data_IF_954463724652
#
_entry.id   IF_954463724652
#
_cell.length_a   1.000
_cell.length_b   1.000
_cell.length_c   1.000
_cell.angle_alpha   90.00
_cell.angle_beta   90.00
_cell.angle_gamma   90.00
#
_symmetry.space_group_name_H-M   'P 1'
#
loop_
_entity.id
_entity.type
_entity.pdbx_description
1 polymer ?
#
# COMPACT_ATOMS: atom_id res chain seq x y z
N UNK A 1 12.75 50.09 -19.54
CA UNK A 1 13.68 49.53 -19.64
C UNK A 1 13.15 48.09 -18.72
N UNK A 2 12.91 47.05 -18.99
CA UNK A 2 12.85 45.43 -18.53
C UNK A 2 12.87 45.36 -16.68
N UNK A 3 11.35 45.30 -16.73
CA UNK A 3 11.27 44.66 -15.21
C UNK A 3 10.05 42.98 -16.32
N UNK A 4 10.97 41.88 -16.55
CA UNK A 4 10.25 40.95 -16.96
C UNK A 4 9.73 40.02 -16.10
N UNK A 5 8.57 39.35 -15.85
CA UNK A 5 8.49 37.83 -15.27
C UNK A 5 8.78 37.64 -13.97
N UNK A 6 7.95 37.76 -13.08
CA UNK A 6 8.04 36.12 -11.58
C UNK A 6 6.60 35.81 -11.47
N UNK A 7 6.20 35.41 -12.35
CA UNK A 7 5.44 33.62 -11.87
C UNK A 7 5.69 32.90 -12.51
N UNK A 8 6.92 32.26 -12.27
CA UNK A 8 7.29 31.14 -12.41
C UNK A 8 8.29 31.07 -11.20
N UNK A 9 8.09 31.58 -10.13
CA UNK A 9 9.00 31.51 -8.63
C UNK A 9 8.71 30.09 -7.66
N UNK A 10 6.84 30.05 -7.77
CA UNK A 10 6.77 29.19 -6.75
C UNK A 10 6.68 27.90 -6.92
N UNK A 11 6.99 27.01 -8.26
CA UNK A 11 7.45 25.80 -8.02
C UNK A 11 8.97 25.33 -8.26
N UNK A 12 9.55 26.62 -8.41
CA UNK A 12 11.33 26.16 -8.00
C UNK A 12 11.60 26.75 -6.39
N UNK A 13 10.59 27.30 -5.75
CA UNK A 13 10.65 27.93 -4.46
C UNK A 13 10.03 26.02 -3.98
N UNK A 14 9.10 25.71 -4.24
CA UNK A 14 8.38 24.21 -3.21
C UNK A 14 9.54 23.13 -3.51
N UNK A 15 9.89 22.96 -4.98
CA UNK A 15 11.24 22.21 -4.87
C UNK A 15 12.34 22.58 -4.55
N UNK A 16 12.52 23.58 -4.65
CA UNK A 16 13.89 23.78 -3.39
C UNK A 16 13.64 23.79 -1.61
N UNK A 17 12.80 24.44 -1.60
CA UNK A 17 12.26 23.94 0.04
C UNK A 17 11.90 22.32 0.14
N UNK A 18 11.71 21.56 -1.10
CA UNK A 18 11.51 20.15 -0.83
C UNK A 18 12.85 19.54 -0.89
N UNK A 19 14.37 19.46 -1.67
CA UNK A 19 15.28 19.39 -1.98
C UNK A 19 15.97 19.54 -0.17
N UNK A 20 15.77 20.60 0.18
CA UNK A 20 16.08 20.86 1.66
C UNK A 20 15.78 20.05 2.61
N UNK A 21 13.94 19.53 2.32
CA UNK A 21 13.38 19.07 3.10
C UNK A 21 13.90 17.22 3.04
N UNK A 22 14.03 17.43 1.84
CA UNK A 22 14.60 15.43 1.87
C UNK A 22 16.06 15.36 2.45
N UNK A 23 17.01 16.72 2.88
CA UNK A 23 18.23 16.40 3.10
C UNK A 23 18.43 16.46 4.99
N UNK A 24 16.98 16.80 4.95
CA UNK A 24 16.48 17.04 6.37
C UNK A 24 15.75 15.53 7.02
N UNK A 25 15.81 14.71 6.67
CA UNK A 25 15.12 13.16 7.03
C UNK A 25 16.56 12.33 7.03
N UNK A 26 16.20 12.41 9.14
CA UNK A 26 16.99 11.24 9.24
C UNK A 26 17.40 9.50 8.01
N UNK A 27 18.60 9.44 7.99
CA UNK A 27 18.54 7.80 7.68
C UNK A 27 18.34 7.21 8.50
N UNK A 28 18.12 6.98 8.94
CA UNK A 28 17.54 5.82 10.23
C UNK A 28 15.92 5.00 9.63
N UNK A 29 16.76 4.30 8.68
CA UNK A 29 16.68 2.58 8.78
C UNK A 29 16.89 1.50 7.86
N UNK A 30 18.57 2.16 7.37
CA UNK A 30 19.03 0.97 6.77
C UNK A 30 19.45 -0.06 7.84
N UNK A 31 18.50 -0.98 7.83
CA UNK A 31 18.89 -2.13 8.46
C UNK A 31 19.47 -3.22 7.05
N UNK A 32 20.29 -3.23 7.09
CA UNK A 32 21.19 -4.03 5.73
C UNK A 32 20.40 -5.45 7.10
N UNK A 33 19.89 -6.01 5.91
CA UNK A 33 19.93 -7.80 6.44
C UNK A 33 21.09 -8.08 6.06
N UNK A 34 22.24 -8.31 6.65
CA UNK A 34 23.39 -9.37 6.76
C UNK A 34 22.71 -10.68 6.92
N UNK A 35 22.85 -11.30 6.04
CA UNK A 35 22.53 -12.65 5.68
C UNK A 35 23.03 -13.16 7.23
N UNK A 36 22.41 -14.28 7.58
CA UNK A 36 22.53 -14.77 9.00
C UNK A 36 23.67 -15.75 8.82
N UNK A 37 24.88 -15.47 9.40
CA UNK A 37 25.68 -16.88 9.23
C UNK A 37 24.92 -17.66 10.27
N UNK A 38 25.49 -18.79 9.60
CA UNK A 38 25.21 -20.23 10.60
C UNK A 38 25.78 -20.25 11.69
N UNK A 39 25.75 -19.93 13.05
CA UNK A 39 26.79 -20.19 14.35
C UNK A 39 27.18 -21.54 14.28
N UNK A 40 28.04 -21.77 14.45
CA UNK A 40 29.29 -23.52 13.57
C UNK A 40 28.43 -24.50 14.93
N UNK A 41 27.88 -25.75 13.90
CA UNK A 41 28.17 -26.88 14.41
C UNK A 41 29.50 -27.15 14.14
N UNK A 42 29.65 -27.63 15.56
CA UNK A 42 30.57 -28.31 15.75
C UNK A 42 31.42 -29.52 14.55
N UNK A 43 32.30 -29.38 13.92
CA UNK A 43 33.42 -30.68 13.35
C UNK A 43 32.48 -31.91 12.84
N UNK A 44 32.01 -31.65 11.70
CA UNK A 44 32.34 -33.28 10.58
C UNK A 44 33.20 -32.86 9.44
N UNK A 45 34.82 -33.28 9.69
CA UNK A 45 35.00 -33.07 8.29
C UNK A 45 35.03 -34.04 7.44
N UNK A 46 33.90 -34.06 6.72
CA UNK A 46 33.49 -34.38 5.56
C UNK A 46 33.99 -33.63 4.68
N UNK A 47 35.12 -34.23 4.03
CA UNK A 47 36.14 -34.40 2.98
C UNK A 47 34.97 -34.55 2.10
N UNK A 48 34.55 -33.51 0.61
CA UNK A 48 34.24 -33.26 -0.27
C UNK A 48 35.01 -34.76 -1.12
N UNK A 49 34.56 -35.57 -1.55
CA UNK A 49 34.09 -37.08 -1.74
C UNK A 49 33.71 -37.16 -3.27
N UNK A 50 34.32 -36.78 -4.25
CA UNK A 50 33.98 -37.21 -5.59
C UNK A 50 32.10 -38.00 -5.89
N UNK A 51 31.61 -37.41 -6.49
CA UNK A 51 30.38 -37.98 -6.63
C UNK A 51 29.90 -39.44 -7.32
N UNK A 52 30.89 -39.39 -8.30
CA UNK A 52 31.33 -40.50 -9.25
C UNK A 52 31.65 -42.04 -8.76
N UNK A 53 32.31 -41.95 -7.67
CA UNK A 53 33.41 -43.26 -7.07
C UNK A 53 32.11 -44.15 -6.43
N UNK A 54 31.97 -45.54 -7.29
CA UNK A 54 31.31 -46.86 -6.31
C UNK A 54 31.49 -46.93 -4.97
N UNK A 55 30.31 -46.51 -4.16
CA UNK A 55 30.92 -46.84 -3.05
C UNK A 55 30.19 -48.21 -2.29
N UNK A 56 31.15 -48.84 -2.05
CA UNK A 56 31.39 -50.08 -1.99
C UNK A 56 30.94 -50.61 -0.46
N UNK A 57 30.43 -51.23 -0.20
CA UNK A 57 30.09 -51.70 1.55
C UNK A 57 31.57 -52.76 1.34
N UNK A 58 32.72 -52.09 2.84
CA UNK A 58 33.75 -52.83 3.11
C UNK A 58 33.19 -53.71 3.93
N UNK A 59 32.35 -54.60 4.30
CA UNK A 59 31.74 -55.79 4.86
C UNK A 59 31.33 -56.79 3.75
N UNK A 60 30.84 -56.62 2.67
CA UNK A 60 29.66 -57.64 1.61
C UNK A 60 30.29 -57.47 0.43
N UNK A 61 30.75 -56.09 -0.38
CA UNK A 61 30.70 -55.87 -1.46
C UNK A 61 29.56 -55.02 -1.74
N UNK A 62 28.57 -54.98 -1.41
CA UNK A 62 27.18 -54.48 -1.86
C UNK A 62 27.12 -52.96 -2.13
N UNK A 63 25.81 -52.40 -2.32
CA UNK A 63 25.87 -50.62 -2.42
C UNK A 63 26.35 -50.13 -1.05
N UNK A 64 26.59 -49.37 -1.02
CA UNK A 64 26.84 -49.13 0.22
C UNK A 64 26.15 -47.45 0.62
N UNK A 65 25.23 -47.40 1.86
CA UNK A 65 24.39 -45.93 1.65
C UNK A 65 25.43 -44.79 2.27
N UNK A 66 26.36 -45.07 3.49
CA UNK A 66 27.39 -44.03 4.05
C UNK A 66 27.92 -44.84 4.88
N UNK A 67 28.42 -43.94 5.81
CA UNK A 67 29.28 -44.36 6.90
C UNK A 67 28.51 -44.49 7.71
N UNK A 68 28.17 -45.97 8.82
CA UNK A 68 27.33 -46.35 9.66
C UNK A 68 28.44 -46.62 10.72
N UNK A 69 28.56 -46.08 11.41
CA UNK A 69 29.10 -46.52 13.26
C UNK A 69 31.12 -46.35 12.42
N UNK A 70 31.11 -45.91 12.10
CA UNK A 70 32.33 -44.86 11.32
C UNK A 70 33.13 -45.37 10.26
N UNK A 71 32.42 -46.95 9.82
CA UNK A 71 32.73 -47.33 8.21
C UNK A 71 31.59 -47.07 6.92
N UNK A 72 32.22 -47.70 6.24
CA UNK A 72 31.39 -47.49 4.77
C UNK A 72 30.59 -49.05 4.47
N UNK A 73 29.65 -48.49 4.82
CA UNK A 73 28.33 -49.95 4.78
C UNK A 73 26.83 -49.73 4.17
N UNK A 74 26.57 -50.87 3.80
CA UNK A 74 25.26 -51.07 3.34
C UNK A 74 24.38 -50.55 4.35
N UNK A 75 22.92 -50.60 4.21
CA UNK A 75 21.82 -50.57 5.40
C UNK A 75 21.68 -52.28 6.18
N UNK A 76 21.96 -53.03 5.21
CA UNK A 76 22.06 -54.38 5.32
C UNK A 76 23.14 -54.64 6.56
N UNK A 77 24.43 -54.15 6.53
CA UNK A 77 25.38 -54.56 7.56
C UNK A 77 25.41 -53.50 8.69
N UNK A 78 25.13 -52.03 8.55
CA UNK A 78 24.45 -51.30 9.39
C UNK A 78 23.55 -52.20 10.83
N UNK A 79 22.31 -53.01 9.56
CA UNK A 79 21.08 -53.36 10.93
C UNK A 79 21.71 -54.10 11.40
N UNK A 80 22.61 -55.21 10.34
CA UNK A 80 22.99 -56.10 11.87
C UNK A 80 24.19 -55.83 12.58
N UNK A 81 24.73 -54.79 11.82
CA UNK A 81 26.46 -54.71 13.72
C UNK A 81 25.52 -54.06 14.50
N UNK A 82 24.22 -53.06 14.04
CA UNK A 82 23.57 -53.02 15.15
C UNK A 82 22.62 -53.89 16.20
N UNK A 83 22.31 -55.02 15.41
CA UNK A 83 21.70 -56.07 16.12
C UNK A 83 22.02 -56.55 16.85
N UNK A 84 23.70 -57.25 16.59
CA UNK A 84 24.59 -58.31 17.29
C UNK A 84 25.46 -57.68 18.29
N UNK A 85 25.69 -55.95 18.54
CA UNK A 85 26.20 -55.21 19.29
C UNK A 85 25.11 -55.39 20.77
N UNK A 86 23.80 -55.00 19.84
CA UNK A 86 23.28 -54.79 21.16
C UNK A 86 22.27 -55.89 21.86
N UNK A 87 22.60 -56.89 21.30
CA UNK A 87 21.75 -58.46 22.08
C UNK A 87 23.51 -58.75 22.37
N UNK A 88 24.70 -58.08 22.46
CA UNK A 88 25.82 -58.93 22.61
C UNK A 88 26.01 -60.40 22.03
N UNK A 89 25.31 -60.34 20.79
CA UNK A 89 25.16 -61.75 20.56
C UNK A 89 26.65 -62.60 19.75
N UNK A 90 26.60 -63.86 20.83
CA UNK A 90 27.72 -64.56 20.37
C UNK A 90 27.51 -65.49 19.15
N UNK A 91 27.98 -65.40 18.38
CA UNK A 91 27.92 -66.33 17.08
C UNK A 91 29.01 -67.22 17.06
N UNK A 92 28.76 -68.69 16.52
CA UNK A 92 30.04 -69.66 15.76
C UNK A 92 29.97 -70.02 14.84
N UNK A 93 31.58 -70.19 14.05
CA UNK A 93 31.61 -70.01 12.75
C UNK A 93 31.17 -71.19 12.71
N UNK A 94 30.37 -72.01 11.58
CA UNK A 94 29.59 -73.24 11.05
C UNK A 94 30.93 -73.92 10.24
N UNK A 95 32.11 -73.15 10.16
CA UNK A 95 33.08 -73.48 8.91
C UNK A 95 34.53 -73.66 10.00
N UNK A 96 35.46 -72.77 8.90
CA UNK A 96 36.82 -72.48 9.61
C UNK A 96 37.24 -71.33 10.30
N UNK A 97 36.14 -70.45 10.03
CA UNK A 97 36.56 -69.20 10.97
C UNK A 97 36.83 -67.87 10.11
N UNK A 98 37.05 -68.19 8.80
CA UNK A 98 37.71 -67.26 7.97
C UNK A 98 37.07 -67.16 6.57
N UNK A 99 35.87 -67.19 6.68
CA UNK A 99 34.51 -67.58 5.28
C UNK A 99 34.49 -65.80 4.99
N UNK A 100 34.95 -65.90 3.18
CA UNK A 100 35.03 -64.94 2.54
C UNK A 100 32.99 -63.84 2.62
N UNK A 101 32.89 -63.20 2.92
CA UNK A 101 31.78 -62.31 3.36
C UNK A 101 31.52 -61.59 1.89
N UNK A 102 30.14 -61.92 1.30
CA UNK A 102 29.67 -61.36 -0.40
C UNK A 102 28.66 -60.55 -0.26
N UNK A 103 27.97 -60.14 -1.05
CA UNK A 103 26.16 -59.97 -0.60
C UNK A 103 25.67 -60.82 -0.69
N UNK A 104 26.07 -62.49 -1.58
CA UNK A 104 24.67 -63.16 -1.57
C UNK A 104 25.26 -64.04 -0.42
N UNK A 105 26.15 -64.33 0.11
CA UNK A 105 26.66 -64.93 1.37
C UNK A 105 26.56 -64.76 2.44
N UNK A 106 26.44 -63.53 3.01
CA UNK A 106 26.51 -62.72 4.43
C UNK A 106 25.73 -62.83 5.35
N UNK A 107 24.54 -64.41 4.59
CA UNK A 107 23.92 -64.60 5.76
C UNK A 107 23.96 -65.68 6.10
N UNK A 108 24.93 -67.10 5.69
CA UNK A 108 25.65 -68.34 5.84
C UNK A 108 26.23 -68.26 7.37
N UNK A 109 27.22 -67.37 7.30
CA UNK A 109 28.07 -67.10 8.61
C UNK A 109 27.71 -66.04 9.41
N UNK A 110 27.16 -65.68 10.01
CA UNK A 110 27.19 -64.62 11.25
C UNK A 110 28.18 -64.83 12.29
N UNK A 111 29.12 -65.11 11.95
CA UNK A 111 30.19 -65.28 13.53
C UNK A 111 31.46 -64.00 12.08
N UNK A 112 31.75 -64.84 11.47
CA UNK A 112 32.41 -64.31 10.24
C UNK A 112 32.42 -63.15 9.76
N UNK A 113 31.18 -62.87 9.82
CA UNK A 113 30.65 -61.29 9.09
C UNK A 113 30.50 -60.31 10.24
N UNK A 114 30.11 -60.66 11.26
CA UNK A 114 30.58 -59.69 12.42
C UNK A 114 31.58 -59.51 13.01
N UNK A 115 32.54 -60.10 13.01
CA UNK A 115 34.08 -60.29 12.72
C UNK A 115 34.52 -59.32 11.72
N UNK A 116 33.98 -59.28 10.32
CA UNK A 116 34.24 -58.25 9.50
C UNK A 116 33.65 -57.04 9.52
N UNK A 117 32.89 -56.66 9.82
CA UNK A 117 32.11 -55.97 10.52
C UNK A 117 33.27 -54.86 11.62
N UNK A 118 33.75 -55.72 12.84
CA UNK A 118 34.92 -54.83 13.50
C UNK A 118 36.50 -54.29 12.68
N UNK A 119 36.05 -55.63 11.78
CA UNK A 119 37.55 -55.40 11.06
C UNK A 119 37.68 -54.37 10.21
N UNK A 120 36.74 -54.11 9.64
CA UNK A 120 36.67 -52.68 9.12
C UNK A 120 35.89 -51.53 9.69
N UNK A 121 36.35 -51.62 11.16
CA UNK A 121 36.42 -50.17 11.78
C UNK A 121 34.74 -49.66 12.16
N UNK A 122 33.87 -50.77 12.29
CA UNK A 122 32.54 -50.44 12.71
C UNK A 122 32.94 -50.25 14.06
N UNK A 123 32.24 -49.47 14.80
CA UNK A 123 32.46 -49.02 16.48
C UNK A 123 31.14 -48.99 17.05
N UNK A 124 30.98 -49.88 18.08
CA UNK A 124 29.60 -49.85 19.12
C UNK A 124 29.48 -48.78 19.68
N UNK A 125 30.31 -47.28 19.90
CA UNK A 125 30.16 -46.54 20.62
C UNK A 125 29.34 -45.42 20.08
N UNK A 126 29.47 -45.86 18.43
CA UNK A 126 28.57 -44.95 17.70
C UNK A 126 26.89 -45.17 17.57
N UNK A 127 26.57 -46.82 18.73
CA UNK A 127 25.27 -47.44 18.36
C UNK A 127 24.27 -46.67 20.15
N UNK A 128 23.81 -45.30 19.41
CA UNK A 128 22.79 -45.32 20.55
C UNK A 128 22.20 -46.10 21.59
N UNK A 129 22.24 -45.90 22.71
CA UNK A 129 21.96 -46.79 23.93
C UNK A 129 19.98 -46.38 23.99
N UNK A 130 19.53 -46.96 24.47
CA UNK A 130 17.37 -47.15 24.23
C UNK A 130 17.51 -45.94 25.21
N UNK A 131 17.99 -45.34 26.41
CA UNK A 131 18.37 -44.29 26.86
C UNK A 131 18.58 -42.85 26.24
N UNK A 132 19.34 -42.83 25.48
CA UNK A 132 19.39 -41.51 24.39
C UNK A 132 18.33 -41.51 23.09
N UNK A 133 17.85 -43.42 22.60
CA UNK A 133 17.12 -42.97 21.77
C UNK A 133 15.84 -42.47 22.13
N UNK A 134 15.58 -42.82 23.51
CA UNK A 134 14.20 -42.11 24.20
C UNK A 134 14.34 -40.60 24.83
N UNK A 135 15.27 -39.85 24.99
CA UNK A 135 15.77 -38.95 25.00
C UNK A 135 15.67 -37.80 23.59
N UNK A 136 16.08 -38.55 22.55
CA UNK A 136 16.32 -38.11 21.03
C UNK A 136 14.33 -37.98 20.52
N UNK A 137 13.62 -39.07 21.21
CA UNK A 137 12.20 -38.94 20.91
C UNK A 137 11.32 -37.68 21.55
N UNK A 138 11.59 -37.75 22.61
CA UNK A 138 10.84 -36.66 23.75
C UNK A 138 11.37 -35.28 23.49
N UNK A 139 12.96 -35.28 22.77
CA UNK A 139 12.84 -33.81 22.10
C UNK A 139 12.10 -33.51 20.77
N UNK A 140 12.34 -34.74 20.26
CA UNK A 140 11.23 -34.49 18.55
C UNK A 140 9.58 -34.24 19.18
N UNK A 141 9.38 -34.53 20.27
CA UNK A 141 8.03 -34.48 20.90
C UNK A 141 7.51 -33.37 21.22
N UNK A 142 8.43 -33.25 21.74
CA UNK A 142 8.71 -31.70 22.50
C UNK A 142 8.49 -30.39 21.68
N UNK A 143 9.45 -30.71 20.46
CA UNK A 143 9.49 -29.76 19.56
C UNK A 143 8.21 -29.25 18.42
N UNK A 144 7.75 -30.52 18.39
CA UNK A 144 6.74 -30.53 17.43
C UNK A 144 5.09 -30.55 18.03
N UNK A 145 5.21 -30.53 19.62
CA UNK A 145 4.07 -29.69 20.42
C UNK A 145 4.45 -27.91 20.44
N UNK A 146 5.98 -27.25 20.71
CA UNK A 146 6.37 -26.16 20.58
C UNK A 146 5.96 -25.74 19.01
N UNK A 147 5.95 -26.45 17.88
CA UNK A 147 5.43 -25.85 16.69
C UNK A 147 4.01 -25.71 16.57
N UNK A 148 3.41 -26.85 17.20
CA UNK A 148 1.90 -27.11 16.86
C UNK A 148 1.42 -25.84 17.75
N UNK A 149 2.11 -25.65 18.99
CA UNK A 149 1.56 -24.70 19.39
C UNK A 149 1.81 -22.86 19.27
N UNK A 150 2.94 -22.59 18.93
CA UNK A 150 3.48 -21.49 18.04
C UNK A 150 2.80 -21.59 16.73
N UNK A 151 1.89 -22.46 15.80
CA UNK A 151 1.00 -22.54 15.13
C UNK A 151 -0.56 -22.11 15.57
N UNK A 152 -0.85 -22.47 16.45
CA UNK A 152 -2.20 -21.98 17.28
C UNK A 152 -2.38 -21.15 17.92
N UNK A 153 -1.21 -20.30 18.15
CA UNK A 153 -1.22 -18.80 18.73
C UNK A 153 -1.07 -17.79 17.60
N UNK A 154 -0.88 -17.98 16.31
CA UNK A 154 -1.08 -17.38 14.98
C UNK A 154 -2.34 -16.58 15.16
N UNK A 155 -2.64 -15.00 15.44
CA UNK A 155 -3.88 -14.47 14.62
C UNK A 155 -4.21 -15.00 13.17
N UNK A 156 -5.58 -15.42 13.35
CA UNK A 156 -6.29 -15.45 12.20
C UNK A 156 -8.02 -14.33 12.22
N UNK A 157 -7.89 -14.01 11.43
CA UNK A 157 -9.09 -13.16 10.56
C UNK A 157 -10.05 -14.43 11.00
N UNK A 158 -11.18 -13.63 12.05
CA UNK A 158 -12.60 -14.67 11.82
C UNK A 158 -13.69 -14.50 10.49
N UNK A 159 -14.05 -15.76 9.91
CA UNK A 159 -15.30 -15.62 8.98
C UNK A 159 -16.33 -14.59 8.78
N UNK A 160 -16.41 -13.57 10.17
CA UNK A 160 -17.43 -12.74 10.35
C UNK A 160 -16.36 -11.45 9.82
N UNK A 161 -15.11 -11.10 10.36
CA UNK A 161 -14.47 -10.70 10.27
C UNK A 161 -13.90 -10.11 8.82
N UNK A 162 -13.51 -11.33 8.02
CA UNK A 162 -13.42 -11.50 6.56
C UNK A 162 -14.39 -11.51 5.29
N UNK A 163 -15.80 -11.67 6.16
CA UNK A 163 -17.35 -10.66 5.21
C UNK A 163 -17.47 -9.55 6.01
N UNK A 164 -16.73 -8.85 6.51
CA UNK A 164 -17.14 -6.97 6.55
C UNK A 164 -16.13 -6.69 5.71
N UNK A 165 -15.03 -7.41 5.60
CA UNK A 165 -13.80 -6.49 4.66
C UNK A 165 -14.42 -7.03 3.34
N UNK A 166 -14.45 -8.28 3.21
CA UNK A 166 -15.03 -8.07 1.66
C UNK A 166 -16.12 -7.50 1.44
N UNK A 167 -17.43 -7.05 1.94
CA UNK A 167 -18.23 -5.75 2.09
C UNK A 167 -18.04 -4.81 1.60
N UNK A 168 -16.68 -4.32 2.65
CA UNK A 168 -16.03 -2.89 2.26
C UNK A 168 -14.93 -3.23 0.70
N UNK A 169 -14.42 -4.12 0.28
CA UNK A 169 -13.52 -4.27 -1.01
C UNK A 169 -15.03 -4.14 -1.74
N UNK A 170 -16.04 -5.17 -2.07
CA UNK A 170 -17.62 -4.94 -2.67
C UNK A 170 -17.35 -3.59 -2.90
N UNK A 171 -17.77 -2.47 -1.74
CA UNK A 171 -18.49 -1.25 -1.84
C UNK A 171 -17.27 -0.39 -2.56
N UNK A 172 -15.79 -0.86 -2.27
CA UNK A 172 -14.78 0.19 -2.84
C UNK A 172 -14.87 -0.15 -4.61
N UNK A 173 -15.08 -1.10 -4.62
CA UNK A 173 -14.47 -1.69 -6.22
C UNK A 173 -16.40 -0.75 -6.62
N UNK A 174 -17.18 -0.67 -6.72
CA UNK A 174 -18.38 -0.32 -6.91
C UNK A 174 -18.49 1.05 -6.88
N UNK A 175 -17.63 1.69 -6.36
CA UNK A 175 -17.84 3.28 -6.36
C UNK A 175 -16.65 3.83 -6.29
N UNK A 176 -15.22 3.09 -6.71
CA UNK A 176 -14.23 3.97 -7.42
C UNK A 176 -13.82 3.20 -8.80
N UNK A 177 -13.92 3.73 -9.74
CA UNK A 177 -13.70 3.39 -11.12
C UNK A 177 -11.95 4.52 -11.93
N UNK A 178 -11.03 3.45 -11.39
CA UNK A 178 -9.71 4.12 -11.37
C UNK A 178 -9.62 4.90 -12.87
N UNK A 179 -10.92 4.53 -14.38
CA UNK A 179 -10.51 5.14 -15.53
C UNK A 179 -11.35 6.45 -15.56
N UNK A 180 -12.30 6.87 -14.69
CA UNK A 180 -13.06 7.63 -14.19
C UNK A 180 -14.09 8.30 -15.46
N UNK A 181 -14.65 6.72 -15.78
CA UNK A 181 -15.49 6.20 -16.91
C UNK A 181 -17.04 6.88 -17.30
N UNK A 182 -17.43 7.04 -15.79
CA UNK A 182 -18.61 7.42 -14.94
C UNK A 182 -18.54 9.18 -15.15
N UNK A 183 -17.43 9.79 -15.61
CA UNK A 183 -17.54 11.08 -15.05
C UNK A 183 -17.27 11.73 -16.38
N UNK A 184 -18.63 12.07 -17.25
CA UNK A 184 -18.81 12.51 -18.50
C UNK A 184 -19.96 13.64 -18.49
N UNK A 185 -20.57 13.94 -17.65
CA UNK A 185 -21.86 15.39 -17.55
C UNK A 185 -20.80 16.09 -16.48
N UNK A 186 -19.35 16.97 -17.11
CA UNK A 186 -18.75 18.13 -16.08
C UNK A 186 -18.32 19.00 -16.88
N UNK A 187 -18.31 19.95 -16.58
CA UNK A 187 -17.41 21.45 -17.24
C UNK A 187 -15.96 21.05 -17.47
N UNK A 188 -15.66 21.26 -18.46
CA UNK A 188 -14.09 20.76 -18.99
C UNK A 188 -13.01 21.80 -18.22
N UNK A 189 -11.97 20.68 -17.57
CA UNK A 189 -10.84 21.44 -17.03
C UNK A 189 -10.38 23.22 -18.36
N UNK A 190 -10.23 24.56 -17.30
CA UNK A 190 -9.65 25.71 -18.24
C UNK A 190 -8.63 25.86 -17.74
N UNK A 191 -7.43 25.52 -18.13
CA UNK A 191 -5.98 26.05 -17.45
C UNK A 191 -5.48 27.34 -18.44
N UNK A 192 -5.40 28.77 -17.55
CA UNK A 192 -4.66 29.73 -18.12
C UNK A 192 -2.94 29.37 -18.56
N UNK A 193 -2.93 28.83 -20.29
CA UNK A 193 -2.04 28.73 -20.83
C UNK A 193 -0.82 30.17 -20.24
N UNK A 194 0.06 29.98 -19.37
CA UNK A 194 1.65 31.02 -19.50
C UNK A 194 2.09 30.69 -21.06
N UNK A 195 1.92 31.20 -21.66
CA UNK A 195 2.53 31.17 -23.64
C UNK A 195 1.62 30.29 -24.18
N UNK A 196 1.27 30.70 -24.77
CA UNK A 196 1.24 30.77 -26.34
C UNK A 196 -0.05 31.81 -27.54
N UNK A 197 0.99 32.38 -27.86
CA UNK A 197 0.36 33.30 -29.24
C UNK A 197 0.51 32.59 -30.28
N UNK A 198 -0.52 32.79 -30.87
CA UNK A 198 -0.43 32.20 -32.32
C UNK A 198 -0.18 31.31 -32.89
N UNK A 199 -1.70 29.89 -33.20
CA UNK A 199 -1.88 29.22 -34.44
C UNK A 199 -3.22 28.71 -34.68
N UNK A 200 -3.94 29.91 -35.43
CA UNK A 200 -5.08 28.66 -35.49
C UNK A 200 -5.42 29.17 -37.12
N UNK A 201 -4.78 28.27 -37.48
CA UNK A 201 -5.31 27.77 -39.39
C UNK A 201 -6.21 26.29 -39.37
N UNK A 202 -6.96 27.10 -39.33
CA UNK A 202 -8.26 25.56 -39.38
C UNK A 202 -8.19 25.56 -40.76
N UNK A 203 -8.52 23.94 -41.06
CA UNK A 203 -7.84 23.66 -42.14
C UNK A 203 -9.59 22.80 -42.53
N UNK A 204 -10.36 23.18 -43.80
CA UNK A 204 -11.13 22.31 -43.96
C UNK A 204 -11.32 22.57 -45.70
N UNK A 205 -11.20 21.80 -46.38
CA UNK A 205 -11.00 21.52 -47.68
C UNK A 205 -12.52 20.88 -48.34
N UNK A 206 -13.07 21.71 -48.81
CA UNK A 206 -13.57 21.15 -50.50
C UNK A 206 -14.74 21.92 -51.13
N UNK A 207 -14.40 22.33 -52.03
CA UNK A 207 -15.23 22.78 -53.61
C UNK A 207 -16.20 21.88 -54.17
N UNK A 208 -16.92 22.11 -55.46
CA UNK A 208 -17.45 23.91 -56.39
C UNK A 208 -18.52 24.09 -56.78
N UNK A 209 -18.91 24.78 -56.81
CA UNK A 209 -20.26 25.76 -58.25
C UNK A 209 -20.17 26.71 -58.32
N UNK A 210 -20.86 27.25 -60.00
CA UNK A 210 -19.74 28.30 -60.90
C UNK A 210 -20.98 29.80 -60.36
N UNK A 211 -20.32 30.63 -60.32
CA UNK A 211 -20.94 32.13 -61.30
C UNK A 211 -21.82 32.91 -61.56
N UNK A 212 -21.72 34.45 -60.94
CA UNK A 212 -21.95 35.69 -61.55
C UNK A 212 -23.36 35.88 -61.30
N UNK A 213 -23.99 37.11 -61.04
CA UNK A 213 -23.56 38.65 -60.57
C UNK A 213 -24.45 39.86 -59.89
N UNK A 214 -23.07 40.70 -59.27
CA UNK A 214 -24.89 41.79 -59.25
C UNK A 214 -24.92 42.16 -58.24
N UNK A 215 -25.42 43.42 -57.19
CA UNK A 215 -24.96 44.47 -57.36
C UNK A 215 -25.11 45.34 -56.17
N UNK A 216 -24.24 46.43 -55.78
CA UNK A 216 -23.94 47.53 -55.28
C UNK A 216 -24.54 47.91 -53.81
N UNK A 217 -23.97 49.02 -53.41
CA UNK A 217 -23.92 50.11 -52.75
C UNK A 217 -23.65 49.94 -50.45
N UNK A 218 -23.80 50.37 -49.98
CA UNK A 218 -22.91 51.52 -49.63
C UNK A 218 -22.25 51.95 -48.34
N UNK A 219 -21.59 53.07 -48.57
CA UNK A 219 -21.07 53.89 -47.18
C UNK A 219 -21.18 53.54 -45.71
N UNK A 220 -20.39 53.71 -44.88
CA UNK A 220 -18.84 54.68 -44.78
C UNK A 220 -18.21 54.75 -43.26
N UNK A 221 -17.08 55.27 -43.82
CA UNK A 221 -15.56 55.73 -43.44
C UNK A 221 -16.07 56.12 -41.35
N UNK A 222 -15.07 56.09 -40.38
CA UNK A 222 -13.51 56.63 -40.26
C UNK A 222 -13.31 56.41 -39.09
N UNK A 223 -12.08 55.55 -39.00
CA UNK A 223 -10.52 56.54 -38.49
C UNK A 223 -10.41 56.71 -37.30
N UNK A 224 -9.93 56.06 -36.24
CA UNK A 224 -8.44 56.25 -35.31
C UNK A 224 -8.20 57.51 -34.85
N UNK A 225 -7.68 57.49 -33.65
CA UNK A 225 -6.41 58.27 -32.86
C UNK A 225 -6.84 59.11 -31.84
N UNK A 226 -5.89 59.27 -31.10
CA UNK A 226 -6.15 59.40 -29.52
C UNK A 226 -5.71 61.12 -28.61
N UNK A 227 -5.60 61.01 -27.43
CA UNK A 227 -4.03 61.43 -26.90
C UNK A 227 -4.44 61.54 -25.03
N UNK A 228 -3.49 61.28 -24.57
CA UNK A 228 -3.09 61.65 -23.10
C UNK A 228 -4.05 62.23 -21.93
N UNK A 229 -2.99 61.25 -20.61
CA UNK A 229 -2.72 61.78 -19.35
C UNK A 229 -2.89 62.91 -18.76
N UNK A 230 -3.56 62.48 -17.33
CA UNK A 230 -3.22 63.74 -16.28
C UNK A 230 -3.67 63.09 -14.91
N UNK A 231 -3.37 62.71 -13.48
CA UNK A 231 -2.28 62.72 -12.81
C UNK A 231 -2.61 62.27 -11.49
N UNK A 232 -1.38 61.75 -10.65
CA UNK A 232 -1.69 61.01 -9.68
C UNK A 232 -2.50 62.10 -8.39
N UNK A 233 -2.85 61.31 -7.41
CA UNK A 233 -3.03 61.40 -6.48
C UNK A 233 -3.01 60.17 -5.31
N UNK A 234 -1.79 60.52 -4.38
CA UNK A 234 -1.71 59.53 -3.49
C UNK A 234 -2.80 59.76 -2.58
N UNK A 235 -2.92 58.43 -1.49
CA UNK A 235 -3.18 58.22 -0.85
C UNK A 235 -2.85 56.67 0.10
N UNK A 236 -1.75 56.38 0.98
CA UNK A 236 -1.99 55.98 1.95
C UNK A 236 -2.57 54.47 3.17
N UNK A 237 -1.18 53.31 2.55
CA UNK A 237 -1.69 52.26 4.01
C UNK A 237 -2.72 51.94 4.26
N UNK A 238 -3.27 50.63 3.78
CA UNK A 238 -3.59 49.23 4.40
C UNK A 238 -4.35 48.65 3.56
N UNK A 239 -3.62 47.54 2.68
CA UNK A 239 -4.66 46.67 2.15
C UNK A 239 -3.77 45.51 2.13
N UNK A 240 -4.24 44.31 2.77
CA UNK A 240 -4.27 43.13 2.70
C UNK A 240 -3.98 42.77 0.74
N UNK A 241 -3.28 42.17 0.89
CA UNK A 241 -3.06 41.41 -0.90
C UNK A 241 -4.20 40.47 -0.81
N UNK A 242 -4.94 41.22 -1.79
CA UNK A 242 -6.38 40.56 -2.34
C UNK A 242 -6.20 40.12 -3.73
N UNK A 243 -5.69 39.31 -3.44
CA UNK A 243 -5.52 38.37 -4.73
C UNK A 243 -6.78 38.73 -5.53
N UNK A 244 -6.52 39.06 -7.00
CA UNK A 244 -7.16 39.38 -7.92
C UNK A 244 -8.12 38.39 -8.28
N UNK A 245 -9.34 37.95 -7.96
CA UNK A 245 -10.47 37.17 -8.00
C UNK A 245 -11.33 37.20 -8.66
N UNK A 246 -10.45 37.35 -10.12
CA UNK A 246 -11.80 37.97 -11.30
C UNK A 246 -11.95 36.73 -12.29
N UNK A 247 -11.30 35.58 -12.27
CA UNK A 247 -12.31 34.57 -13.09
C UNK A 247 -10.96 32.98 -12.24
N UNK A 248 -11.62 32.07 -11.44
CA UNK A 248 -11.32 31.19 -10.88
C UNK A 248 -11.65 29.95 -12.13
N UNK A 249 -10.93 29.74 -12.77
CA UNK A 249 -10.59 29.31 -13.89
C UNK A 249 -11.22 27.21 -14.11
N UNK A 250 -10.99 27.10 -12.81
CA UNK A 250 -10.76 25.30 -12.23
C UNK A 250 -11.35 25.53 -11.63
N UNK A 251 -12.25 26.49 -10.95
CA UNK A 251 -13.62 26.43 -9.90
C UNK A 251 -14.21 25.19 -10.48
N UNK A 252 -15.18 25.42 -11.52
CA UNK A 252 -16.45 24.77 -12.08
C UNK A 252 -15.95 23.44 -12.30
N UNK A 253 -15.17 23.50 -12.75
CA UNK A 253 -14.40 21.52 -12.59
C UNK A 253 -14.27 20.83 -11.96
N UNK A 254 -13.20 21.44 -10.67
CA UNK A 254 -12.97 21.02 -9.62
C UNK A 254 -14.36 20.81 -8.87
N UNK A 255 -15.28 21.74 -8.65
CA UNK A 255 -16.52 21.71 -7.83
C UNK A 255 -17.25 20.45 -8.75
N UNK A 256 -17.72 19.99 -9.85
CA UNK A 256 -18.06 18.83 -10.65
C UNK A 256 -17.46 17.69 -10.21
N UNK A 257 -15.99 17.62 -9.86
CA UNK A 257 -15.27 16.56 -9.35
C UNK A 257 -15.40 15.82 -7.95
N UNK A 258 -15.57 16.90 -7.52
CA UNK A 258 -16.13 17.10 -6.01
C UNK A 258 -17.53 16.68 -5.96
N UNK A 259 -18.37 16.89 -6.43
CA UNK A 259 -19.44 16.66 -6.83
C UNK A 259 -20.02 15.01 -7.15
N UNK A 260 -18.96 14.84 -7.87
CA UNK A 260 -19.13 13.39 -8.15
C UNK A 260 -18.57 12.55 -7.56
N UNK A 261 -17.14 12.64 -6.43
CA UNK A 261 -16.82 12.27 -5.61
C UNK A 261 -17.46 12.05 -4.45
N UNK A 262 -17.93 12.83 -4.04
CA UNK A 262 -19.41 12.56 -2.56
C UNK A 262 -20.30 11.53 -3.24
N UNK A 263 -20.87 11.79 -4.41
CA UNK A 263 -21.41 10.61 -4.50
C UNK A 263 -21.31 9.22 -4.34
N UNK A 264 -20.10 9.39 -5.05
CA UNK A 264 -18.89 8.10 -4.84
C UNK A 264 -19.12 7.42 -3.55
N UNK A 265 -18.51 8.47 -2.38
CA UNK A 265 -18.91 8.56 -0.77
C UNK A 265 -19.84 7.89 -0.20
N UNK A 266 -20.93 8.65 -0.81
CA UNK A 266 -22.62 7.79 -0.38
C UNK A 266 -22.51 6.76 -0.92
N UNK A 267 -22.05 6.46 -1.64
CA UNK A 267 -22.16 5.12 -2.41
C UNK A 267 -21.50 4.49 -1.74
N UNK A 268 -20.65 4.31 -1.26
CA UNK A 268 -19.95 3.35 -0.53
C UNK A 268 -20.23 3.52 1.39
N UNK A 269 -19.91 4.61 1.71
CA UNK A 269 -21.26 4.77 2.60
C UNK A 269 -22.37 3.90 3.17
N UNK A 270 -22.94 3.63 1.86
CA UNK A 270 -24.54 3.30 2.03
C UNK A 270 -24.24 1.58 2.28
N UNK A 271 -22.92 0.94 2.09
CA UNK A 271 -23.04 -0.53 1.94
C UNK A 271 -22.06 -0.70 3.35
N UNK A 272 -21.25 0.25 4.23
CA UNK A 272 -20.66 -0.85 5.25
C UNK A 272 -21.30 -0.83 6.48
N UNK A 273 -20.88 -2.40 6.83
CA UNK A 273 -21.60 -2.75 7.46
C UNK A 273 -22.13 -2.32 8.94
N UNK A 274 -23.44 -1.47 8.91
CA UNK A 274 -24.13 -0.97 10.48
C UNK A 274 -24.55 0.47 10.00
N UNK A 275 -23.99 0.96 8.99
CA UNK A 275 -24.05 2.03 8.65
C UNK A 275 -25.73 2.58 8.67
N UNK A 276 -26.67 1.44 7.75
CA UNK A 276 -27.97 1.84 7.54
C UNK A 276 -28.55 1.23 8.97
N UNK A 277 -28.26 1.05 9.84
CA UNK A 277 -28.94 1.02 10.82
C UNK A 277 -29.13 2.39 12.23
N UNK A 278 -28.15 3.19 11.02
CA UNK A 278 -27.99 4.80 11.77
C UNK A 278 -29.23 5.43 11.68
N UNK A 279 -29.98 6.54 12.33
CA UNK A 279 -30.77 7.42 11.83
C UNK A 279 -30.78 8.47 10.52
N UNK A 280 -31.59 8.89 9.58
CA UNK A 280 -31.48 9.46 8.57
C UNK A 280 -30.18 10.82 9.25
N UNK A 281 -30.43 11.21 9.68
CA UNK A 281 -29.69 12.84 10.91
C UNK A 281 -28.59 12.20 10.85
N UNK A 282 -28.02 11.16 11.51
CA UNK A 282 -27.14 10.63 11.99
C UNK A 282 -26.03 9.91 10.70
N UNK A 283 -26.57 9.55 9.83
CA UNK A 283 -26.37 9.44 8.31
C UNK A 283 -26.02 10.37 7.39
N UNK A 284 -26.44 11.29 8.07
CA UNK A 284 -26.37 12.40 6.99
C UNK A 284 -25.34 13.41 7.90
N UNK A 285 -24.92 13.60 9.07
CA UNK A 285 -24.34 14.49 10.09
C UNK A 285 -22.66 13.93 9.65
N UNK A 286 -22.76 12.24 9.64
CA UNK A 286 -21.38 11.76 9.26
C UNK A 286 -20.64 12.01 7.96
N UNK A 287 -22.20 11.97 7.10
CA UNK A 287 -21.87 12.01 5.72
C UNK A 287 -21.10 13.57 5.23
N UNK A 288 -21.89 14.19 5.76
CA UNK A 288 -21.51 15.72 5.47
C UNK A 288 -19.95 16.48 6.17
N UNK A 289 -19.68 15.36 7.57
CA UNK A 289 -18.33 16.10 8.13
C UNK A 289 -17.54 15.10 7.63
N UNK A 290 -17.54 14.23 7.08
CA UNK A 290 -16.24 13.39 6.75
C UNK A 290 -16.15 13.06 4.98
N UNK A 291 -16.87 13.96 4.46
CA UNK A 291 -17.00 13.60 3.16
C UNK A 291 -15.92 14.00 1.75
N UNK A 292 -15.10 15.48 2.80
CA UNK A 292 -13.70 15.61 2.02
C UNK A 292 -12.41 15.11 2.50
N UNK A 293 -12.42 14.59 3.95
CA UNK A 293 -11.34 13.79 4.37
C UNK A 293 -11.55 12.43 3.37
N UNK A 294 -12.68 11.52 3.19
CA UNK A 294 -13.22 10.41 2.53
C UNK A 294 -12.05 10.87 1.24
N UNK A 295 -12.65 11.83 0.28
CA UNK A 295 -12.08 12.49 -0.63
C UNK A 295 -10.60 12.45 -0.81
N UNK A 296 -10.26 12.89 0.39
CA UNK A 296 -8.40 13.20 0.05
C UNK A 296 -8.13 11.51 0.65
N UNK A 297 -8.64 11.24 1.22
CA UNK A 297 -7.71 9.47 1.85
C UNK A 297 -7.95 9.06 0.32
N UNK A 298 -9.26 8.98 -0.29
CA UNK A 298 -9.22 7.90 -1.59
C UNK A 298 -8.69 8.92 -2.66
N UNK A 299 -8.28 10.03 -2.81
CA UNK A 299 -6.93 10.53 -3.76
C UNK A 299 -5.96 10.30 -3.74
N UNK A 300 -5.49 9.19 -2.79
CA UNK A 300 -4.60 8.72 -2.67
C UNK A 300 -3.97 7.42 -3.59
N UNK A 301 -5.09 6.98 -4.16
CA UNK A 301 -5.07 5.84 -5.54
C UNK A 301 -4.83 6.59 -6.66
N UNK A 302 -4.83 7.59 -7.15
CA UNK A 302 -4.92 8.17 -7.99
C UNK A 302 -3.33 9.50 -8.16
N UNK A 303 -2.91 9.73 -6.76
CA UNK A 303 -1.77 10.28 -6.65
C UNK A 303 -0.42 9.34 -6.77
N UNK A 304 0.37 10.04 -8.01
CA UNK A 304 1.59 10.03 -8.35
C UNK A 304 2.85 10.79 -7.41
N UNK A 305 3.65 9.85 -7.13
CA UNK A 305 4.66 10.46 -6.06
C UNK A 305 6.08 11.17 -7.35
N UNK A 306 5.71 10.98 -8.32
CA UNK A 306 7.20 11.32 -9.35
C UNK A 306 7.17 13.03 -9.74
N UNK A 307 5.69 13.30 -9.88
CA UNK A 307 5.20 14.72 -9.93
C UNK A 307 4.04 15.57 -9.52
N UNK A 308 4.00 14.98 -8.18
CA UNK A 308 2.61 15.39 -7.53
C UNK A 308 1.77 15.53 -7.91
N UNK A 309 0.93 15.03 -8.91
CA UNK A 309 0.11 14.86 -9.32
C UNK A 309 -1.04 13.69 -9.29
N UNK A 310 -2.66 14.26 -9.37
CA UNK A 310 -3.60 13.03 -9.57
C UNK A 310 -4.17 12.96 -10.61
N UNK A 311 -4.10 11.47 -11.67
CA UNK A 311 -4.51 11.16 -12.50
C UNK A 311 -6.09 10.68 -12.42
N UNK A 312 -6.68 11.32 -13.41
CA UNK A 312 -7.88 10.88 -13.04
C UNK A 312 -8.77 10.60 -14.54
N UNK A 313 -7.84 9.22 -14.64
CA UNK A 313 -8.61 8.47 -15.82
C UNK A 313 -7.28 8.37 -17.23
N UNK A 314 -7.93 9.18 -18.10
CA UNK A 314 -6.62 9.91 -19.42
C UNK A 314 -5.74 11.30 -18.95
N UNK A 315 -5.15 11.42 -19.40
CA UNK A 315 -3.76 12.58 -19.15
C UNK A 315 -4.43 14.02 -19.10
N UNK A 316 -5.44 14.05 -20.06
CA UNK A 316 -6.17 15.29 -19.73
C UNK A 316 -6.71 15.98 -18.67
N UNK A 317 -7.24 14.64 -17.86
CA UNK A 317 -7.28 15.12 -16.19
C UNK A 317 -6.48 14.70 -15.69
N UNK A 318 -5.70 15.49 -15.29
CA UNK A 318 -4.24 15.03 -14.81
C UNK A 318 -4.09 16.57 -13.72
N UNK A 319 -4.14 16.61 -12.83
CA UNK A 319 -4.51 17.58 -12.11
C UNK A 319 -3.23 18.30 -11.67
N UNK A 320 -2.10 19.28 -11.31
CA UNK A 320 -1.28 19.97 -10.44
C UNK A 320 -1.81 20.31 -8.94
N UNK A 321 -0.80 20.88 -8.31
CA UNK A 321 -1.24 22.19 -7.43
C UNK A 321 -1.32 23.26 -8.16
N UNK A 322 -1.40 23.87 -8.91
CA UNK A 322 -1.42 24.62 -9.49
C UNK A 322 -2.88 25.05 -9.87
N UNK A 323 -3.51 23.62 -10.65
CA UNK A 323 -5.03 23.71 -11.07
C UNK A 323 -5.57 23.64 -9.76
N UNK A 324 -5.57 22.95 -8.99
CA UNK A 324 -6.45 23.52 -7.82
C UNK A 324 -6.00 25.00 -6.95
N UNK A 325 -4.59 25.54 -7.42
CA UNK A 325 -5.14 27.33 -7.01
C UNK A 325 -5.83 28.22 -7.57
N UNK A 326 -5.82 27.45 -9.30
CA UNK A 326 -6.66 28.41 -10.04
C UNK A 326 -8.17 28.11 -9.85
N UNK A 327 -8.50 26.77 -8.62
CA UNK A 327 -10.13 26.77 -8.33
C UNK A 327 -10.31 27.97 -6.97
N UNK A 328 -9.15 28.32 -6.45
CA UNK A 328 -9.07 29.42 -5.41
C UNK A 328 -8.90 28.69 -4.33
N UNK A 329 -8.11 27.84 -4.14
CA UNK A 329 -7.51 26.98 -2.90
C UNK A 329 -6.25 27.62 -2.84
N UNK A 330 -5.26 27.95 -1.29
CA UNK A 330 -4.17 29.03 -1.29
C UNK A 330 -3.34 27.12 -0.88
N UNK A 331 -2.06 27.76 -0.66
CA UNK A 331 -0.99 26.85 -0.31
C UNK A 331 -1.06 26.15 1.58
N UNK A 332 -2.20 27.19 2.06
CA UNK A 332 -2.11 26.79 3.52
C UNK A 332 -3.00 25.30 3.41
N UNK A 333 -3.82 25.16 2.59
CA UNK A 333 -4.50 23.43 2.19
C UNK A 333 -3.45 22.86 1.73
N UNK A 334 -2.69 23.06 0.58
CA UNK A 334 -2.44 22.39 -0.55
C UNK A 334 -1.02 21.59 0.01
N UNK A 335 -0.19 22.49 0.79
CA UNK A 335 1.32 21.60 1.39
C UNK A 335 0.81 20.79 2.31
N UNK A 336 0.08 21.24 3.44
CA UNK A 336 -0.68 19.79 4.11
C UNK A 336 -1.13 18.12 3.41
N UNK A 337 -2.00 18.96 2.50
CA UNK A 337 -2.32 17.74 1.79
C UNK A 337 -1.53 16.85 0.70
N UNK A 338 -0.54 17.14 0.37
CA UNK A 338 0.36 16.62 -0.30
C UNK A 338 1.09 15.90 0.54
N UNK A 339 1.86 16.63 1.91
CA UNK A 339 2.49 16.13 2.88
C UNK A 339 1.50 14.63 3.35
N UNK A 340 0.17 14.92 3.30
CA UNK A 340 -0.60 13.74 3.88
C UNK A 340 -0.48 12.53 2.84
N UNK A 341 -0.46 12.78 1.49
CA UNK A 341 -0.76 11.95 0.17
C UNK A 341 0.51 11.07 0.57
N UNK A 342 1.99 12.21 0.37
CA UNK A 342 2.67 11.17 0.37
C UNK A 342 3.33 10.32 1.61
N UNK A 343 2.81 10.79 2.82
CA UNK A 343 2.81 10.10 3.97
C UNK A 343 2.40 8.50 3.75
N UNK A 344 1.03 8.83 3.18
CA UNK A 344 -0.18 7.68 2.91
C UNK A 344 0.43 6.60 2.27
N UNK A 345 1.09 7.57 1.34
CA UNK A 345 1.48 6.07 0.27
C UNK A 345 3.03 5.95 0.72
N UNK A 346 3.36 6.11 1.31
CA UNK A 346 4.67 5.35 2.36
C UNK A 346 3.86 4.52 3.33
N UNK A 347 3.28 4.38 3.62
CA UNK A 347 2.47 3.04 4.53
C UNK A 347 2.61 2.03 3.66
N UNK A 348 2.15 2.18 2.22
CA UNK A 348 2.15 0.92 1.83
C UNK A 348 0.75 -0.01 1.78
N UNK A 349 -0.24 0.88 2.29
CA UNK A 349 -1.54 -0.17 3.03
C UNK A 349 -1.93 -1.28 1.30
N UNK A 350 -2.31 -1.88 1.97
CA UNK A 350 -3.24 -2.85 1.29
C UNK A 350 -4.76 -2.86 0.90
N UNK A 351 -5.30 -2.90 -0.07
CA UNK A 351 -6.66 -2.46 -0.50
C UNK A 351 -7.87 -2.68 0.84
N UNK A 352 -7.78 -3.74 1.61
CA UNK A 352 -8.57 -3.91 2.74
C UNK A 352 -7.71 -2.57 3.89
N UNK A 353 -6.79 -2.69 4.17
CA UNK A 353 -6.75 -1.16 5.29
C UNK A 353 -7.16 -0.14 4.61
N UNK A 354 -7.25 0.07 3.71
CA UNK A 354 -7.67 1.17 2.72
C UNK A 354 -8.98 1.60 2.64
N UNK A 355 -9.78 0.45 2.69
CA UNK A 355 -11.27 0.40 3.11
C UNK A 355 -11.96 0.64 4.32
N UNK A 356 -11.12 -0.09 5.52
CA UNK A 356 -11.19 -0.43 6.75
C UNK A 356 -11.01 1.38 7.22
N UNK A 357 -10.09 2.27 6.77
CA UNK A 357 -9.86 2.94 7.26
C UNK A 357 -10.44 4.23 7.26
N UNK A 358 -10.94 4.20 5.54
CA UNK A 358 -12.34 5.19 4.73
C UNK A 358 -13.51 4.87 5.70
N UNK A 359 -13.75 3.52 6.32
CA UNK A 359 -15.01 3.36 6.85
C UNK A 359 -14.96 3.71 8.11
N UNK A 360 -13.85 3.76 8.94
CA UNK A 360 -13.27 4.08 10.42
C UNK A 360 -13.60 6.02 10.40
N UNK A 361 -13.11 6.73 9.46
CA UNK A 361 -13.14 7.86 8.76
C UNK A 361 -14.15 8.50 8.73
N UNK A 362 -15.75 7.36 8.32
CA UNK A 362 -17.19 7.75 8.07
C UNK A 362 -17.44 7.90 9.30
N UNK A 363 -17.54 6.77 9.88
CA UNK A 363 -17.87 6.65 11.49
C UNK A 363 -17.47 6.73 12.59
N UNK A 364 -17.19 8.38 12.70
CA UNK A 364 -16.90 8.76 13.43
C UNK A 364 -17.54 9.55 14.71
N UNK A 365 -17.75 8.80 15.98
CA UNK A 365 -19.23 9.41 16.82
C UNK A 365 -18.45 11.54 17.11
N UNK A 366 -17.63 11.36 17.25
CA UNK A 366 -17.02 12.97 17.38
C UNK A 366 -17.94 14.10 16.29
N UNK A 367 -18.64 13.59 15.16
CA UNK A 367 -18.88 14.68 14.34
C UNK A 367 -20.15 15.15 14.99
N UNK A 368 -20.33 16.99 14.39
CA UNK A 368 -20.99 17.52 14.43
C UNK A 368 -22.19 16.92 13.99
N UNK A 369 -23.55 17.28 14.97
CA UNK A 369 -24.62 16.75 14.88
C UNK A 369 -25.35 15.38 15.15
N UNK A 370 -24.50 14.85 14.91
CA UNK A 370 -24.89 13.18 15.69
C UNK A 370 -25.21 13.28 16.80
N UNK A 371 -26.51 12.20 16.72
CA UNK A 371 -27.17 12.22 17.82
C UNK A 371 -26.74 11.11 18.68
N UNK A 372 -26.65 9.70 17.84
CA UNK A 372 -26.60 8.28 18.85
C UNK A 372 -25.04 8.08 18.62
N UNK A 373 -24.40 8.76 19.39
CA UNK A 373 -22.65 8.38 19.08
C UNK A 373 -22.27 7.26 19.67
N UNK A 374 -23.11 6.56 20.63
CA UNK A 374 -22.56 5.60 21.02
C UNK A 374 -22.89 4.37 20.34
N UNK A 375 -23.96 4.16 19.30
CA UNK A 375 -24.15 3.47 18.58
C UNK A 375 -22.93 3.41 17.32
N UNK A 376 -22.41 4.94 16.60
CA UNK A 376 -21.41 5.37 15.87
C UNK A 376 -20.16 4.54 16.42
N UNK A 377 -20.34 5.23 17.69
CA UNK A 377 -18.77 4.38 18.54
C UNK A 377 -18.88 3.06 18.09
N UNK A 378 -19.92 2.34 18.94
CA UNK A 378 -19.68 0.57 18.49
C UNK A 378 -19.73 0.52 17.21
N UNK A 379 -19.93 0.53 16.11
CA UNK A 379 -19.41 0.53 14.90
C UNK A 379 -18.24 0.52 14.60
N UNK A 380 -17.73 1.94 15.07
CA UNK A 380 -16.51 2.02 14.61
C UNK A 380 -15.55 1.44 15.24
N UNK A 381 -15.43 1.27 16.29
CA UNK A 381 -14.79 -0.38 16.94
C UNK A 381 -14.68 -1.10 16.59
N UNK A 382 -15.99 -1.59 16.14
CA UNK A 382 -15.65 -3.45 15.64
C UNK A 382 -15.00 -3.09 14.47
N UNK A 383 -14.99 -1.76 13.56
CA UNK A 383 -14.08 -2.22 12.25
C UNK A 383 -12.57 -1.55 12.61
N UNK A 384 -12.48 -0.77 13.87
CA UNK A 384 -10.88 -0.52 14.64
C UNK A 384 -10.46 -1.69 14.70
N UNK A 385 -11.48 -3.03 15.51
CA UNK A 385 -10.54 -4.67 16.09
C UNK A 385 -10.37 -5.16 14.63
N UNK A 386 -11.39 -5.17 13.31
CA UNK A 386 -10.70 -5.94 12.26
C UNK A 386 -9.52 -5.48 11.96
N UNK A 387 -9.24 -3.94 11.36
CA UNK A 387 -8.16 -3.21 10.66
C UNK A 387 -6.53 -4.29 11.70
N UNK A 388 -7.24 -3.93 13.06
CA UNK A 388 -5.75 -4.60 14.03
C UNK A 388 -5.33 -6.13 14.01
N UNK A 389 -6.89 -6.46 13.88
CA UNK A 389 -6.59 -8.10 13.17
C UNK A 389 -5.89 -8.36 12.21
N UNK A 390 -6.73 -7.63 10.99
CA UNK A 390 -5.78 -7.92 9.88
C UNK A 390 -4.79 -7.69 9.84
N UNK A 391 -4.08 -6.30 10.21
CA UNK A 391 -2.58 -6.11 10.31
C UNK A 391 -2.00 -7.36 11.02
N UNK A 392 -2.33 -7.52 12.00
CA UNK A 392 -1.46 -8.56 13.15
C UNK A 392 -1.35 -9.98 12.24
N UNK A 393 -2.25 -10.33 11.31
CA UNK A 393 -2.46 -10.99 10.61
C UNK A 393 -1.76 -11.14 9.14
N UNK A 394 -1.40 -10.07 8.57
CA UNK A 394 -1.05 -10.07 6.92
C UNK A 394 0.43 -9.10 7.33
N UNK A 395 0.59 -8.61 8.13
CA UNK A 395 2.15 -7.74 8.39
C UNK A 395 2.56 -8.58 10.00
N UNK A 396 3.54 -9.76 9.38
CA UNK A 396 4.19 -9.98 10.60
C UNK A 396 5.09 -9.05 11.48
N UNK A 397 5.52 -9.07 12.69
CA UNK A 397 7.22 -7.76 13.47
C UNK A 397 7.98 -8.37 12.40
N UNK A 398 8.56 -7.39 12.52
CA UNK A 398 8.44 -6.13 13.02
C UNK A 398 7.80 -4.64 12.40
N UNK A 399 6.92 -5.46 10.95
CA UNK A 399 6.35 -4.61 10.33
C UNK A 399 4.96 -3.88 10.57
N UNK A 400 4.05 -4.59 11.27
CA UNK A 400 2.94 -4.19 12.11
C UNK A 400 3.00 -3.23 13.09
N UNK A 401 3.86 -3.52 14.25
CA UNK A 401 3.87 -2.39 15.30
C UNK A 401 3.45 -1.36 15.68
N UNK A 402 4.27 -0.22 14.41
CA UNK A 402 3.49 0.56 14.08
C UNK A 402 2.93 1.29 13.26
N UNK A 403 2.00 0.17 12.07
CA UNK A 403 1.49 0.63 11.05
C UNK A 403 -0.06 0.82 11.99
N UNK A 404 -0.54 0.52 12.27
CA UNK A 404 -2.03 0.64 13.02
C UNK A 404 -2.01 2.40 13.65
N UNK A 405 -0.90 2.88 14.49
CA UNK A 405 -0.88 3.86 15.09
C UNK A 405 -0.86 4.98 14.33
N UNK A 406 0.29 4.91 12.88
CA UNK A 406 0.19 5.78 11.86
C UNK A 406 -1.30 5.30 11.04
N UNK A 407 -1.96 4.81 10.83
CA UNK A 407 -2.97 4.74 9.93
C UNK A 407 -3.47 5.87 10.81
N UNK A 408 -4.02 5.83 12.22
CA UNK A 408 -4.99 6.60 13.18
C UNK A 408 -4.49 8.13 12.77
N UNK A 409 -2.59 8.09 13.18
CA UNK A 409 -2.32 9.61 12.80
C UNK A 409 -2.65 10.25 11.39
N UNK A 410 -3.19 9.31 10.46
CA UNK A 410 -3.69 10.02 9.26
C UNK A 410 -5.07 10.46 9.24
N UNK A 411 -5.79 9.80 10.19
CA UNK A 411 -7.56 10.47 10.54
C UNK A 411 -6.92 11.59 11.43
N UNK A 412 -6.08 12.16 12.09
CA UNK A 412 -6.10 13.36 13.04
C UNK A 412 -5.45 14.72 11.53
N UNK A 413 -4.43 13.97 10.73
CA UNK A 413 -3.62 15.27 9.52
C UNK A 413 -5.31 15.66 8.83
N UNK A 414 -6.14 14.17 8.54
CA UNK A 414 -7.22 14.72 8.06
C UNK A 414 -8.17 15.66 8.52
N UNK A 415 -8.63 16.04 9.77
CA UNK A 415 -9.21 16.84 10.43
C UNK A 415 -8.63 18.19 10.17
N UNK A 416 -7.45 18.31 10.54
CA UNK A 416 -6.59 19.89 10.15
C UNK A 416 -7.11 19.89 8.89
N UNK A 417 -7.09 19.17 7.74
CA UNK A 417 -6.98 19.45 6.60
C UNK A 417 -8.60 19.23 5.80
N UNK A 418 -9.59 18.90 7.10
CA UNK A 418 -11.15 19.46 7.16
C UNK A 418 -11.35 20.77 7.17
N UNK A 419 -10.96 21.23 8.50
CA UNK A 419 -10.65 22.63 9.17
C UNK A 419 -10.39 23.52 8.41
N UNK A 420 -9.12 23.75 7.40
CA UNK A 420 -8.68 23.96 6.61
C UNK A 420 -9.30 24.87 5.43
N UNK A 421 -9.81 23.05 4.53
CA UNK A 421 -10.87 23.31 3.78
C UNK A 421 -11.94 23.92 4.05
N UNK A 422 -12.70 23.89 4.68
CA UNK A 422 -14.19 24.73 5.48
C UNK A 422 -13.72 25.97 5.41
N UNK A 423 -12.96 26.32 6.04
CA UNK A 423 -12.17 27.86 6.40
C UNK A 423 -11.99 28.38 4.64
N UNK A 424 -11.41 27.76 3.49
CA UNK A 424 -11.54 28.27 2.30
C UNK A 424 -12.46 28.18 1.68
N UNK A 425 -13.33 26.84 1.70
CA UNK A 425 -14.67 26.77 1.03
C UNK A 425 -15.67 27.90 1.31
N UNK A 426 -15.80 28.20 3.24
CA UNK A 426 -16.67 29.42 3.08
C UNK A 426 -16.26 30.72 2.29
N UNK A 427 -14.85 31.01 2.46
CA UNK A 427 -14.54 32.09 1.47
C UNK A 427 -14.85 32.18 0.20
N UNK A 428 -14.93 31.29 -0.36
CA UNK A 428 -15.21 30.86 -2.13
C UNK A 428 -16.72 30.94 -1.97
N UNK A 429 -17.46 30.48 -1.27
CA UNK A 429 -18.78 30.36 -0.89
C UNK A 429 -19.79 31.68 -0.97
N UNK A 430 -19.25 32.53 -0.10
CA UNK A 430 -19.80 33.90 0.32
C UNK A 430 -19.49 34.89 -0.79
N UNK A 431 -18.61 34.39 -1.91
CA UNK A 431 -18.66 35.19 -2.90
C UNK A 431 -19.97 34.90 -3.74
N UNK A 432 -20.62 35.51 -4.56
CA UNK A 432 -21.78 35.61 -5.38
C UNK A 432 -21.48 34.69 -6.81
N UNK A 433 -20.34 35.18 -7.13
CA UNK A 433 -19.46 34.68 -8.63
C UNK A 433 -19.20 33.60 -8.37
N UNK A 434 -18.56 33.01 -7.68
CA UNK A 434 -18.07 31.37 -7.21
C UNK A 434 -19.10 30.86 -6.68
N UNK A 435 -19.94 31.17 -5.77
CA UNK A 435 -21.13 30.50 -5.07
C UNK A 435 -21.71 29.80 -6.30
N UNK A 436 -22.39 30.63 -7.36
CA UNK A 436 -23.23 30.04 -8.94
C UNK A 436 -21.99 29.02 -9.52
N UNK A 437 -20.84 28.88 -9.54
CA UNK A 437 -20.50 28.22 -10.05
C UNK A 437 -19.93 27.05 -9.73
N UNK A 438 -20.47 26.77 -8.10
CA UNK A 438 -20.66 25.29 -7.06
C UNK A 438 -21.39 24.96 -7.69
N UNK A 439 -21.69 23.02 -7.38
CA UNK A 439 -22.65 22.44 -7.69
C UNK A 439 -23.89 22.59 -6.63
N UNK A 440 -24.91 22.07 -6.17
CA UNK A 440 -25.80 22.03 -5.43
C UNK A 440 -25.36 21.45 -4.21
N UNK A 441 -24.70 20.10 -4.89
CA UNK A 441 -24.26 18.87 -3.63
C UNK A 441 -23.34 19.33 -3.33
N UNK A 442 -22.12 19.94 -3.29
CA UNK A 442 -21.00 20.52 -2.84
C UNK A 442 -21.82 21.59 -1.87
N UNK A 443 -22.24 22.82 -2.45
CA UNK A 443 -23.49 23.37 -1.63
C UNK A 443 -24.30 22.94 0.00
N UNK A 444 -24.60 21.57 -0.74
CA UNK A 444 -25.64 21.22 0.67
C UNK A 444 -24.69 20.59 1.78
N UNK A 445 -23.44 19.80 0.86
CA UNK A 445 -22.69 19.45 1.84
C UNK A 445 -21.67 19.87 2.32
N UNK A 446 -21.04 20.98 2.26
CA UNK A 446 -20.52 21.70 2.78
C UNK A 446 -21.21 23.34 2.92
N UNK A 447 -21.60 23.34 2.90
CA UNK A 447 -22.59 24.67 3.21
C UNK A 447 -23.40 24.79 4.24
N UNK A 448 -23.21 23.99 4.97
CA UNK A 448 -24.55 24.25 6.32
C UNK A 448 -23.69 24.51 7.58
N UNK A 449 -22.97 24.77 7.78
CA UNK A 449 -21.74 25.50 8.74
C UNK A 449 -22.48 27.05 9.29
N UNK A 450 -23.53 27.81 9.06
CA UNK A 450 -23.83 28.69 9.69
C UNK A 450 -25.03 28.48 10.62
N UNK A 451 -24.48 27.95 11.97
CA UNK A 451 -25.19 28.81 13.13
C UNK A 451 -24.21 28.41 14.16
#
# INVERSE_FOLDING_TARGET
MRLQNNIGGSMSEFQSSWELYQQSIPDDLDVEMEPMVPCPTFTDTATDFDRNIPRICGVCGDKATGFHFNAMTCEGCKGFFRRSMKRKAMFTCPFNGDCKITKDNRRHCQACRLKRCVDIGMMKEFILTDEEVQRKREMIMKRKEEEALKESLKPKLLEEQQQVIETLLEAHRKTYDPTYSDFTQFRPPVRQNSNQEHRSRSSSNMTPGFSFSDDSSDTSSFSSEPMLLSNLELNDDSASMSIDFSHLTMLPHLADLVSYSIQKVIGFAKMIPGFRSLTAEDQIALLKSSAIEVIMLRSNQSFSLEDMSWTCGSNDFKYQINDVTQAGHSLDLLEPLVKFQIGLKKLNLHEEEHVLLMAICILSPDRPGVQDTALVESIQDRLSQILQTYILCRHPPPGNRLLYPKMIQKLTDLRSLNEEHSKQYRCLSFQPEHSMQLTPLVLEVFGNEIS
#
